data_IF_125003038233
#
_entry.id   IF_125003038233
#
_cell.length_a   1.000
_cell.length_b   1.000
_cell.length_c   1.000
_cell.angle_alpha   90.00
_cell.angle_beta   90.00
_cell.angle_gamma   90.00
#
_symmetry.space_group_name_H-M   'P 1'
#
loop_
_entity.id
_entity.type
_entity.pdbx_description
1 polymer ?
#
# COMPACT_ATOMS: atom_id res chain seq x y z
N UNK A 1 -3.00 -73.10 -22.30
CA UNK A 1 -1.32 -73.26 -21.55
C UNK A 1 -1.09 -71.69 -21.80
N UNK A 2 -1.67 -70.64 -22.67
CA UNK A 2 -1.30 -69.55 -22.58
C UNK A 2 -2.66 -68.68 -21.92
N UNK A 3 -3.67 -69.05 -21.12
CA UNK A 3 -4.92 -67.88 -20.28
C UNK A 3 -4.32 -68.38 -18.86
N UNK A 4 -3.54 -69.93 -18.53
CA UNK A 4 -2.96 -69.57 -17.30
C UNK A 4 -1.47 -68.60 -17.16
N UNK A 5 -1.06 -68.51 -18.06
CA UNK A 5 -0.01 -67.41 -18.24
C UNK A 5 -0.45 -66.01 -18.05
N UNK A 6 -1.62 -65.64 -18.17
CA UNK A 6 -2.38 -64.40 -18.61
C UNK A 6 -2.73 -64.19 -17.15
N UNK A 7 -3.48 -65.37 -16.55
CA UNK A 7 -4.12 -65.01 -14.94
C UNK A 7 -3.20 -64.90 -14.12
N UNK A 8 -1.79 -65.45 -14.32
CA UNK A 8 -0.69 -65.48 -13.23
C UNK A 8 0.02 -63.76 -13.18
N UNK A 9 -0.01 -63.47 -14.50
CA UNK A 9 0.46 -61.96 -14.89
C UNK A 9 -0.48 -61.04 -13.92
N UNK A 10 -2.05 -61.80 -14.06
CA UNK A 10 -3.14 -60.57 -13.83
C UNK A 10 -3.13 -60.55 -11.90
N UNK A 11 -2.62 -62.08 -11.70
CA UNK A 11 -2.60 -61.99 -9.84
C UNK A 11 -1.30 -61.16 -9.64
N UNK A 12 -0.20 -61.21 -10.19
CA UNK A 12 0.74 -60.62 -9.57
C UNK A 12 0.98 -59.03 -9.53
N UNK A 13 -0.13 -58.16 -10.43
CA UNK A 13 -0.32 -57.26 -10.81
C UNK A 13 -0.93 -56.56 -9.74
N UNK A 14 -2.08 -57.71 -9.40
CA UNK A 14 -3.07 -57.06 -8.35
C UNK A 14 -2.57 -57.26 -6.96
N UNK A 15 -1.48 -58.27 -6.52
CA UNK A 15 -1.17 -58.26 -5.78
C UNK A 15 0.68 -57.14 -5.64
N UNK A 16 0.90 -56.16 -6.72
CA UNK A 16 1.70 -55.34 -6.34
C UNK A 16 1.00 -53.91 -5.86
N UNK A 17 -0.70 -53.70 -7.05
CA UNK A 17 -1.36 -52.96 -6.63
C UNK A 17 -1.86 -52.94 -5.56
N UNK A 18 -1.72 -54.12 -4.27
CA UNK A 18 -2.80 -53.84 -3.10
C UNK A 18 -0.98 -53.62 -2.03
N UNK A 19 -0.27 -54.43 -2.43
CA UNK A 19 0.92 -53.53 -1.57
C UNK A 19 1.49 -51.64 -1.61
N UNK A 20 1.15 -51.92 -2.99
CA UNK A 20 0.88 -50.21 -3.64
C UNK A 20 0.24 -49.57 -2.32
N UNK A 21 -1.09 -49.80 -2.33
CA UNK A 21 -2.21 -49.48 -1.82
C UNK A 21 -2.19 -49.10 -0.03
N UNK A 22 -1.41 -50.02 0.40
CA UNK A 22 -1.10 -50.51 1.88
C UNK A 22 0.31 -49.41 2.27
N UNK A 23 1.24 -49.55 1.59
CA UNK A 23 2.13 -48.48 1.66
C UNK A 23 1.30 -47.01 1.68
N UNK A 24 0.49 -46.61 1.01
CA UNK A 24 -0.04 -45.19 0.90
C UNK A 24 -0.56 -45.12 2.42
N UNK A 25 -1.88 -46.11 2.60
CA UNK A 25 -2.28 -46.28 3.78
C UNK A 25 -1.43 -46.26 4.94
N UNK A 26 -0.53 -46.90 5.09
CA UNK A 26 0.54 -46.85 6.07
C UNK A 26 1.07 -45.50 6.62
N UNK A 27 1.22 -44.87 5.31
CA UNK A 27 1.67 -43.36 5.45
C UNK A 27 0.80 -42.20 5.54
N UNK A 28 -0.41 -42.27 4.94
CA UNK A 28 -1.96 -41.82 5.64
C UNK A 28 -1.88 -41.84 7.32
N UNK A 29 -1.93 -42.33 7.66
CA UNK A 29 -1.98 -43.26 9.17
C UNK A 29 -0.82 -42.54 9.64
N UNK A 30 0.46 -42.84 9.58
CA UNK A 30 1.66 -42.33 10.19
C UNK A 30 1.65 -40.65 9.82
N UNK A 31 1.20 -39.89 9.08
CA UNK A 31 0.80 -38.37 9.33
C UNK A 31 0.06 -38.34 9.75
N UNK A 32 -1.45 -38.68 9.85
CA UNK A 32 -2.87 -38.39 10.82
C UNK A 32 -2.28 -38.65 12.41
N UNK A 33 -1.74 -39.78 12.78
CA UNK A 33 -1.24 -40.17 14.10
C UNK A 33 -0.41 -39.59 14.78
N UNK A 34 1.18 -39.71 14.06
CA UNK A 34 2.63 -39.21 14.49
C UNK A 34 2.57 -38.21 14.24
N UNK A 35 2.66 -37.82 12.68
CA UNK A 35 2.49 -36.27 13.15
C UNK A 35 1.26 -35.73 12.58
N UNK A 36 0.12 -36.05 13.74
CA UNK A 36 -0.61 -34.99 13.71
C UNK A 36 -0.59 -33.08 14.37
N UNK A 37 0.62 -32.85 15.28
CA UNK A 37 0.39 -32.23 15.99
C UNK A 37 1.51 -31.26 15.23
N UNK A 38 2.33 -32.13 14.07
CA UNK A 38 3.26 -31.17 13.07
C UNK A 38 2.16 -30.32 11.72
N UNK A 39 1.13 -30.99 11.53
CA UNK A 39 0.81 -30.70 10.95
C UNK A 39 -0.73 -29.91 11.36
N UNK A 40 -1.25 -30.15 12.28
CA UNK A 40 -1.96 -29.32 12.66
C UNK A 40 -1.21 -27.79 13.65
N UNK A 41 -0.16 -27.75 13.78
CA UNK A 41 0.67 -26.18 13.99
C UNK A 41 0.81 -25.32 12.25
N UNK A 42 1.22 -26.36 11.40
CA UNK A 42 1.10 -25.68 10.06
C UNK A 42 -0.18 -25.07 10.10
N UNK A 43 -1.46 -25.96 9.66
CA UNK A 43 -2.31 -25.39 9.12
C UNK A 43 -2.50 -24.48 10.14
N UNK A 44 -2.26 -23.93 11.48
CA UNK A 44 -3.00 -23.08 12.19
C UNK A 44 -2.22 -22.22 12.22
N UNK A 45 -0.61 -22.21 11.66
CA UNK A 45 0.19 -21.27 11.65
C UNK A 45 -0.14 -20.28 9.86
N UNK A 46 -0.91 -21.03 9.04
CA UNK A 46 -1.33 -20.51 7.78
C UNK A 46 -2.51 -19.74 7.56
N UNK A 47 -3.29 -20.28 8.90
CA UNK A 47 -4.99 -20.37 9.38
C UNK A 47 -4.95 -18.86 10.08
N UNK A 48 -3.96 -18.80 10.86
CA UNK A 48 -3.96 -17.45 11.49
C UNK A 48 -3.34 -16.41 11.73
N UNK A 49 -3.24 -15.30 11.13
CA UNK A 49 -1.97 -14.09 11.10
C UNK A 49 -2.40 -13.21 12.45
N UNK A 50 -0.76 -13.64 12.66
CA UNK A 50 -0.85 -12.81 13.93
C UNK A 50 -0.53 -11.03 13.15
N UNK A 51 -1.57 -10.07 13.92
CA UNK A 51 -1.13 -8.95 13.78
C UNK A 51 -0.70 -8.16 14.70
N UNK A 52 0.83 -7.89 14.54
CA UNK A 52 1.30 -7.00 15.52
C UNK A 52 0.47 -5.39 15.59
N UNK A 53 0.04 -5.43 17.32
CA UNK A 53 -0.91 -4.45 17.54
C UNK A 53 0.25 -3.10 18.15
N UNK A 54 0.31 -2.06 17.59
CA UNK A 54 1.72 -1.22 18.50
C UNK A 54 0.84 -0.75 19.95
N UNK A 55 1.81 -1.05 21.04
CA UNK A 55 1.46 -0.86 21.83
C UNK A 55 1.18 0.69 22.61
N UNK A 56 0.13 1.35 23.31
CA UNK A 56 0.06 2.98 23.17
C UNK A 56 1.28 3.07 24.35
N UNK A 57 1.17 4.71 23.67
CA UNK A 57 2.70 5.27 24.37
C UNK A 57 2.34 5.86 25.79
N UNK A 58 2.96 6.08 26.93
CA UNK A 58 2.64 5.96 28.36
C UNK A 58 2.13 7.28 28.24
N UNK A 59 1.33 8.19 29.42
CA UNK A 59 0.58 9.45 29.50
C UNK A 59 1.72 10.08 30.66
N UNK A 60 1.52 10.84 29.80
CA UNK A 60 2.59 12.06 30.80
C UNK A 60 1.60 13.12 31.72
N UNK A 61 1.86 12.90 33.05
CA UNK A 61 1.04 13.52 33.93
C UNK A 61 1.97 14.51 34.67
N UNK A 62 1.28 16.07 34.90
CA UNK A 62 2.16 16.82 36.05
C UNK A 62 2.06 16.28 37.56
N UNK A 63 2.73 17.04 38.09
CA UNK A 63 2.77 16.68 39.88
C UNK A 63 1.94 16.66 40.70
N UNK A 64 0.62 16.72 40.30
CA UNK A 64 -0.56 16.62 40.95
C UNK A 64 -1.49 15.61 39.98
N UNK A 65 -1.25 14.69 39.18
CA UNK A 65 -1.62 14.01 38.52
C UNK A 65 -2.66 14.01 37.28
N UNK A 66 -3.02 15.01 36.73
CA UNK A 66 -3.61 15.65 35.74
C UNK A 66 -2.96 14.99 34.17
N UNK A 67 -3.73 14.83 33.75
CA UNK A 67 -3.09 14.12 32.59
C UNK A 67 -2.52 15.04 31.40
N UNK A 68 -1.64 15.54 31.02
CA UNK A 68 -0.96 16.33 30.12
C UNK A 68 -0.62 15.95 28.31
N UNK A 69 -0.96 14.49 28.37
CA UNK A 69 -0.67 14.18 27.36
C UNK A 69 -0.69 12.54 27.44
N UNK A 70 -2.18 11.88 27.20
CA UNK A 70 -2.52 11.13 26.54
C UNK A 70 -2.84 10.72 25.50
N UNK A 71 -3.19 8.67 25.14
CA UNK A 71 -3.37 8.09 24.21
C UNK A 71 -5.83 8.01 24.27
N UNK A 72 -5.49 8.62 22.57
CA UNK A 72 -6.98 8.59 22.04
C UNK A 72 -6.76 7.47 21.55
N UNK A 73 -8.14 6.55 21.33
CA UNK A 73 -8.11 5.46 20.16
C UNK A 73 -8.86 6.35 18.86
N UNK A 74 -8.27 5.69 18.17
CA UNK A 74 -8.45 6.33 16.59
C UNK A 74 -8.34 5.14 15.78
N UNK A 75 -9.88 4.99 15.13
CA UNK A 75 -9.84 4.42 13.80
C UNK A 75 -8.88 4.65 12.81
N UNK A 76 -8.13 3.24 11.85
CA UNK A 76 -7.29 3.44 10.85
C UNK A 76 -7.98 2.58 9.96
N UNK A 77 -7.82 2.94 8.88
CA UNK A 77 -7.81 1.73 7.41
C UNK A 77 -7.01 1.08 7.21
N UNK A 78 -6.51 0.02 6.50
CA UNK A 78 -5.74 -0.79 6.69
C UNK A 78 -5.68 -1.36 5.34
N UNK A 79 -4.78 -1.46 4.52
CA UNK A 79 -4.65 -2.74 3.42
C UNK A 79 -4.18 -3.61 3.50
N UNK A 80 -4.27 -5.01 3.38
CA UNK A 80 -3.68 -6.08 3.06
C UNK A 80 -3.16 -6.54 1.64
N UNK A 81 -1.88 -6.56 1.54
CA UNK A 81 -1.41 -6.67 0.22
C UNK A 81 -2.15 -8.33 -0.20
N UNK A 82 -1.60 -9.16 0.21
CA UNK A 82 -1.81 -10.50 -0.44
C UNK A 82 -3.36 -10.36 -0.10
N UNK A 83 -4.20 -10.20 0.63
CA UNK A 83 -5.84 -10.05 0.28
C UNK A 83 -6.64 -9.20 -0.87
N UNK A 84 -5.69 -8.50 -0.94
CA UNK A 84 -6.25 -7.26 -2.25
C UNK A 84 -5.36 -7.91 -3.19
N UNK A 85 -4.47 -8.11 -3.64
CA UNK A 85 -3.87 -8.88 -4.65
C UNK A 85 -4.36 -10.14 -5.11
N UNK A 86 -5.02 -10.77 -4.18
CA UNK A 86 -5.40 -11.81 -4.81
C UNK A 86 -5.99 -12.00 -6.17
N UNK A 87 -6.25 -13.57 -7.14
CA UNK A 87 -6.81 -13.34 -8.09
C UNK A 87 -8.16 -12.96 -8.66
N UNK A 88 -8.55 -13.20 -7.53
CA UNK A 88 -10.29 -13.46 -6.99
C UNK A 88 -10.75 -12.10 -6.93
N UNK A 89 -9.86 -11.13 -6.71
CA UNK A 89 -10.18 -10.00 -6.37
C UNK A 89 -10.13 -8.94 -7.79
N UNK A 90 -10.54 -7.68 -8.21
CA UNK A 90 -10.31 -6.39 -8.63
C UNK A 90 -9.72 -5.40 -7.86
N UNK A 91 -8.45 -5.79 -7.57
CA UNK A 91 -8.00 -5.00 -6.68
C UNK A 91 -7.29 -3.50 -7.43
N UNK A 92 -7.90 -2.96 -8.89
CA UNK A 92 -7.60 -1.46 -8.94
C UNK A 92 -9.56 -0.84 -8.43
N UNK A 93 -10.72 -1.63 -9.06
CA UNK A 93 -11.81 -1.63 -8.58
C UNK A 93 -12.13 -0.93 -7.20
N UNK A 94 -11.52 -2.07 -5.92
CA UNK A 94 -11.39 -1.96 -4.70
C UNK A 94 -10.51 -0.48 -4.07
N UNK A 95 -9.73 -0.02 -5.10
CA UNK A 95 -8.73 0.62 -4.89
C UNK A 95 -8.94 1.80 -4.52
N UNK A 96 -9.78 2.19 -5.97
CA UNK A 96 -10.92 3.33 -6.45
C UNK A 96 -11.70 3.71 -5.31
N UNK A 97 -12.77 2.65 -4.62
CA UNK A 97 -13.36 2.74 -4.27
C UNK A 97 -13.47 3.29 -2.89
N UNK A 98 -12.38 2.33 -1.99
CA UNK A 98 -12.35 3.43 -1.07
C UNK A 98 -11.47 4.05 -1.09
N UNK A 99 -10.84 4.73 -2.13
CA UNK A 99 -9.79 5.97 -1.91
C UNK A 99 -11.22 7.38 -2.64
N UNK A 100 -12.39 6.85 -3.22
CA UNK A 100 -13.04 7.64 -3.23
C UNK A 100 -13.97 8.18 -1.97
N UNK A 101 -14.64 7.16 -0.76
CA UNK A 101 -14.77 7.05 0.19
C UNK A 101 -13.76 8.20 0.81
N UNK A 102 -12.77 7.92 1.06
CA UNK A 102 -11.99 8.65 1.96
C UNK A 102 -11.74 10.05 1.46
N UNK A 103 -12.06 10.23 0.40
CA UNK A 103 -11.89 11.64 -0.52
C UNK A 103 -12.97 12.51 -0.02
N UNK A 104 -14.06 11.49 -0.29
CA UNK A 104 -15.95 11.99 -0.12
C UNK A 104 -16.01 12.66 1.50
N UNK A 105 -15.54 11.79 2.42
CA UNK A 105 -15.47 12.43 3.52
C UNK A 105 -14.28 13.30 4.54
N UNK A 106 -13.68 13.50 3.10
CA UNK A 106 -12.52 14.63 3.50
C UNK A 106 -11.72 13.94 4.82
N UNK A 107 -11.24 12.37 4.75
CA UNK A 107 -10.54 11.56 5.61
C UNK A 107 -9.29 12.51 4.80
N UNK A 108 -7.62 12.24 5.72
CA UNK A 108 -5.98 12.26 5.10
C UNK A 108 -5.60 10.73 5.09
N UNK A 109 -5.39 10.72 4.12
CA UNK A 109 -4.58 9.52 3.89
C UNK A 109 -3.15 9.70 3.20
N UNK A 110 -2.46 8.60 2.98
CA UNK A 110 -1.12 7.76 3.10
C UNK A 110 -1.02 8.29 1.60
N UNK A 111 -0.57 9.23 0.75
CA UNK A 111 -0.11 9.36 -0.49
C UNK A 111 1.38 9.46 -0.97
N UNK A 112 2.28 8.32 -0.70
CA UNK A 112 3.79 8.23 -1.37
C UNK A 112 3.90 7.98 -2.67
N UNK A 113 2.33 8.26 -3.82
CA UNK A 113 3.09 8.32 -5.28
C UNK A 113 3.90 9.49 -5.51
N UNK A 114 4.91 9.37 -6.62
CA UNK A 114 5.74 10.20 -7.03
C UNK A 114 5.73 11.08 -7.69
N UNK A 115 4.12 10.94 -8.49
CA UNK A 115 3.57 11.90 -10.23
C UNK A 115 2.62 12.05 -9.21
N UNK A 116 2.59 13.85 -9.03
CA UNK A 116 1.58 14.58 -9.16
C UNK A 116 1.22 14.86 -10.40
N UNK A 117 -0.62 14.96 -10.19
CA UNK A 117 -1.30 15.96 -11.44
C UNK A 117 -1.68 17.48 -11.11
N UNK A 118 -1.20 18.00 -11.59
CA UNK A 118 -2.03 19.77 -11.15
C UNK A 118 -3.36 19.69 -11.42
N UNK A 119 -4.05 21.02 -10.96
CA UNK A 119 -5.55 21.41 -11.72
C UNK A 119 -5.67 21.36 -13.51
N UNK A 120 -4.45 21.70 -14.10
CA UNK A 120 -4.28 22.23 -15.29
C UNK A 120 -4.16 20.68 -16.37
N UNK A 121 -3.83 19.40 -15.52
CA UNK A 121 -3.92 18.30 -16.14
C UNK A 121 -2.33 17.73 -16.60
N UNK A 122 -1.35 19.08 -15.69
CA UNK A 122 0.22 18.56 -16.07
C UNK A 122 0.44 17.59 -14.82
N UNK A 123 1.43 16.81 -15.27
CA UNK A 123 2.46 15.91 -14.67
C UNK A 123 4.09 16.11 -14.38
N UNK A 124 3.67 16.41 -12.91
CA UNK A 124 5.30 16.83 -12.19
C UNK A 124 5.75 15.33 -11.63
N UNK A 125 7.08 14.72 -11.32
CA UNK A 125 8.07 14.11 -10.37
C UNK A 125 7.76 15.09 -9.23
N UNK A 126 7.82 14.30 -7.51
CA UNK A 126 8.08 14.30 -6.80
C UNK A 126 9.63 14.53 -6.27
N UNK A 127 10.08 13.96 -6.66
CA UNK A 127 11.40 13.36 -6.78
C UNK A 127 12.90 13.94 -7.86
N UNK A 128 11.95 14.84 -8.80
CA UNK A 128 12.67 15.19 -9.88
C UNK A 128 13.61 16.75 -9.49
N UNK A 129 13.68 16.31 -8.23
CA UNK A 129 14.55 18.25 -7.36
C UNK A 129 15.31 17.86 -6.57
N UNK A 130 16.74 18.25 -6.40
CA UNK A 130 17.60 18.28 -5.37
C UNK A 130 17.22 19.36 -4.39
N UNK A 131 17.60 18.71 -3.05
CA UNK A 131 16.72 19.72 -1.69
C UNK A 131 17.45 20.81 -2.16
N UNK A 132 18.75 20.37 -2.17
CA UNK A 132 19.48 21.97 -1.76
C UNK A 132 19.46 23.06 -2.93
N UNK A 133 19.04 22.60 -3.99
CA UNK A 133 18.39 23.73 -5.55
C UNK A 133 17.34 24.15 -5.18
N UNK A 134 16.48 23.17 -4.45
CA UNK A 134 14.82 23.63 -4.55
C UNK A 134 15.01 24.35 -3.41
N UNK A 135 15.56 24.34 -2.08
CA UNK A 135 15.67 25.23 -0.90
C UNK A 135 16.12 26.71 -1.44
N UNK A 136 17.30 26.66 -2.15
CA UNK A 136 17.87 27.96 -2.54
C UNK A 136 17.12 29.05 -3.59
N UNK A 137 16.33 28.27 -4.41
CA UNK A 137 14.87 28.62 -5.59
C UNK A 137 14.32 29.10 -4.95
N UNK A 138 13.67 28.72 -3.71
CA UNK A 138 12.46 28.73 -2.94
C UNK A 138 12.81 30.15 -1.99
N UNK A 139 14.18 30.21 -1.64
CA UNK A 139 14.77 31.16 -0.19
C UNK A 139 14.56 30.75 1.29
N UNK A 140 14.72 29.25 1.01
CA UNK A 140 14.86 28.55 2.08
C UNK A 140 15.74 27.88 2.78
N UNK A 141 16.34 28.08 4.44
CA UNK A 141 16.91 28.21 4.99
C UNK A 141 17.56 26.57 4.93
N UNK A 142 19.01 26.30 4.14
CA UNK A 142 19.66 25.15 3.91
C UNK A 142 19.54 24.29 5.25
N UNK A 143 20.05 24.66 6.56
CA UNK A 143 19.56 23.94 8.14
C UNK A 143 18.41 23.44 8.04
N UNK A 144 17.13 23.76 7.81
CA UNK A 144 15.95 23.46 8.14
C UNK A 144 15.66 22.04 7.20
N UNK A 145 15.33 20.92 8.49
CA UNK A 145 14.82 19.45 8.17
C UNK A 145 13.36 19.57 7.02
N UNK A 146 12.88 18.34 6.77
CA UNK A 146 11.67 17.90 5.68
C UNK A 146 10.63 18.60 6.26
N UNK A 147 10.33 18.40 7.13
CA UNK A 147 9.00 19.01 8.02
C UNK A 147 9.02 20.64 8.15
N UNK A 148 10.18 21.07 8.75
CA UNK A 148 10.45 22.58 9.25
C UNK A 148 10.59 22.96 7.33
N UNK A 149 11.37 23.06 6.29
CA UNK A 149 11.64 22.85 4.74
C UNK A 149 9.66 22.84 4.49
N UNK A 150 9.06 21.99 4.85
CA UNK A 150 7.23 21.86 3.83
C UNK A 150 6.68 23.24 4.37
N UNK A 151 6.56 23.08 5.89
CA UNK A 151 5.83 24.77 6.78
C UNK A 151 6.54 25.85 6.62
N UNK A 152 7.78 25.70 6.47
CA UNK A 152 8.72 26.77 6.10
C UNK A 152 8.15 27.76 4.67
N UNK A 153 7.91 26.80 3.40
CA UNK A 153 7.32 27.31 2.36
C UNK A 153 5.99 27.33 2.22
N UNK A 154 4.62 27.02 3.04
CA UNK A 154 4.01 27.20 3.47
C UNK A 154 3.31 28.53 4.20
N UNK A 155 3.93 28.91 5.07
CA UNK A 155 4.42 30.30 5.74
C UNK A 155 4.79 31.39 5.00
N UNK A 156 5.85 31.36 3.95
CA UNK A 156 5.51 32.05 3.63
C UNK A 156 4.95 32.53 2.20
N UNK A 157 4.17 30.71 1.60
CA UNK A 157 3.47 31.02 0.53
C UNK A 157 2.26 31.96 0.66
N UNK A 158 1.83 32.15 2.48
CA UNK A 158 0.43 32.68 3.42
C UNK A 158 1.06 34.22 2.80
N UNK A 159 2.21 34.66 3.55
CA UNK A 159 3.03 35.84 3.84
C UNK A 159 2.78 36.59 2.22
N UNK A 160 3.03 35.77 1.34
CA UNK A 160 3.27 36.59 -0.24
C UNK A 160 1.41 36.71 -0.69
N UNK A 161 0.73 35.83 -0.18
CA UNK A 161 -1.12 36.42 -0.91
C UNK A 161 -1.14 34.80 -1.89
N UNK A 162 0.20 33.99 -1.99
CA UNK A 162 -0.54 32.64 -2.76
C UNK A 162 -1.32 31.60 -2.30
N UNK A 163 -1.36 31.44 -0.82
CA UNK A 163 -2.21 31.01 0.07
C UNK A 163 -3.06 31.78 1.20
N UNK A 164 -3.86 31.54 1.10
CA UNK A 164 -5.08 31.78 2.82
C UNK A 164 -4.51 31.93 3.85
N UNK A 165 -4.40 32.42 4.72
CA UNK A 165 -4.41 31.97 6.11
C UNK A 165 -5.50 31.07 6.27
N UNK A 166 -6.44 31.01 6.14
CA UNK A 166 -7.44 29.81 6.40
C UNK A 166 -7.03 28.32 5.83
N UNK A 167 -6.06 28.29 4.56
CA UNK A 167 -5.16 27.28 4.57
C UNK A 167 -3.95 26.20 5.41
N UNK A 168 -3.67 27.09 6.63
CA UNK A 168 -2.92 27.07 7.60
C UNK A 168 -3.51 25.77 8.42
N UNK A 169 -4.97 25.65 8.84
CA UNK A 169 -5.37 24.78 9.27
C UNK A 169 -5.80 23.06 8.67
N UNK A 170 -5.32 23.19 7.13
CA UNK A 170 -5.64 22.00 6.33
C UNK A 170 -4.72 20.61 6.64
N UNK A 171 -4.72 19.88 7.37
CA UNK A 171 -4.44 18.62 6.50
C UNK A 171 -2.90 18.81 5.96
N UNK A 172 -1.80 18.05 6.51
CA UNK A 172 -0.86 17.69 5.49
C UNK A 172 -0.64 17.79 3.75
N UNK A 173 -2.02 16.20 3.29
CA UNK A 173 -2.23 16.20 2.52
C UNK A 173 -2.94 16.77 1.69
N UNK A 174 -3.85 17.50 2.62
CA UNK A 174 -4.49 18.97 1.80
C UNK A 174 -3.80 20.27 0.85
N UNK A 175 -3.12 20.76 2.20
CA UNK A 175 -1.70 21.48 1.94
C UNK A 175 -0.99 20.98 0.76
N UNK A 176 -0.47 19.72 0.78
CA UNK A 176 0.52 18.99 -0.41
C UNK A 176 -0.25 19.55 -2.30
N UNK A 177 -1.40 18.69 -1.69
CA UNK A 177 -2.62 19.14 -3.28
C UNK A 177 -2.51 20.19 -3.15
N UNK A 178 -2.83 21.53 -2.20
CA UNK A 178 -2.87 22.92 -2.53
C UNK A 178 -1.50 23.49 -3.31
N UNK A 179 -0.56 22.90 -2.93
CA UNK A 179 0.64 23.33 -3.23
C UNK A 179 1.28 23.01 -4.66
N UNK A 180 1.30 22.06 -4.71
CA UNK A 180 1.20 21.29 -6.58
C UNK A 180 0.41 22.64 -7.18
N UNK A 181 -1.23 22.23 -6.67
CA UNK A 181 -1.67 23.41 -7.65
C UNK A 181 -1.44 24.46 -7.63
N UNK A 182 -0.65 24.70 -7.21
CA UNK A 182 -0.37 26.24 -7.05
C UNK A 182 1.26 26.43 -8.14
N UNK A 183 1.62 24.77 -8.41
CA UNK A 183 2.75 24.56 -9.03
C UNK A 183 4.25 24.83 -8.51
N UNK A 184 4.05 24.62 -6.94
CA UNK A 184 4.82 24.65 -6.20
C UNK A 184 5.06 22.76 -5.39
N UNK A 185 6.16 22.22 -5.79
CA UNK A 185 6.40 20.73 -5.79
C UNK A 185 7.50 20.29 -5.36
N UNK A 186 7.27 20.42 -3.50
CA UNK A 186 8.44 20.17 -3.03
C UNK A 186 8.79 18.92 -2.55
N UNK A 187 10.34 18.62 -2.81
CA UNK A 187 11.16 17.64 -2.89
C UNK A 187 10.88 16.42 -1.48
N UNK A 188 9.25 16.53 -0.57
CA UNK A 188 9.17 15.96 0.17
C UNK A 188 7.88 15.02 0.50
N UNK A 189 8.57 13.54 1.11
CA UNK A 189 7.26 12.81 1.37
C UNK A 189 6.76 13.00 2.84
N UNK A 190 5.34 14.19 2.66
CA UNK A 190 4.52 14.42 3.58
C UNK A 190 3.93 13.77 4.22
N UNK A 191 4.05 12.07 4.17
CA UNK A 191 3.54 10.97 5.41
C UNK A 191 4.38 11.10 6.01
N UNK A 192 5.69 10.90 6.05
CA UNK A 192 6.71 10.85 6.98
C UNK A 192 7.89 12.33 7.08
N UNK A 193 7.51 13.30 6.15
CA UNK A 193 8.53 14.40 6.03
C UNK A 193 10.23 13.89 6.38
N UNK A 194 9.98 13.06 5.08
CA UNK A 194 11.53 12.68 4.45
C UNK A 194 11.94 13.29 3.39
N UNK A 195 13.19 13.60 2.91
CA UNK A 195 13.43 14.66 1.66
C UNK A 195 13.47 13.27 0.26
N UNK A 196 13.40 14.01 -0.51
CA UNK A 196 13.55 12.70 -1.71
C UNK A 196 14.44 13.35 -2.77
N UNK A 197 15.53 12.23 -2.80
CA UNK A 197 16.01 12.32 -3.66
C UNK A 197 16.18 12.06 -5.04
N UNK A 198 17.11 12.43 -6.25
CA UNK A 198 16.95 12.06 -8.05
C UNK A 198 17.16 10.18 -7.84
N UNK A 199 18.18 9.54 -6.90
CA UNK A 199 18.20 8.21 -6.70
C UNK A 199 17.35 7.38 -6.43
N UNK A 200 16.45 7.88 -5.54
CA UNK A 200 15.34 6.85 -5.29
C UNK A 200 14.30 7.19 -6.24
N UNK A 201 14.10 8.12 -7.13
CA UNK A 201 13.05 8.33 -8.55
C UNK A 201 13.66 7.35 -9.32
N UNK A 202 14.76 6.67 -9.89
CA UNK A 202 15.16 6.11 -10.90
C UNK A 202 15.13 4.89 -10.24
N UNK A 203 15.47 4.34 -9.12
CA UNK A 203 15.58 2.66 -8.74
C UNK A 203 13.64 2.67 -8.61
N UNK A 204 13.10 3.41 -8.18
CA UNK A 204 11.70 3.51 -8.47
C UNK A 204 10.78 3.19 -9.41
N UNK A 205 11.26 4.13 -10.62
CA UNK A 205 11.05 3.89 -12.38
C UNK A 205 11.65 2.55 -12.66
N UNK A 206 12.61 2.39 -12.36
CA UNK A 206 13.40 0.97 -13.27
C UNK A 206 12.91 -0.20 -12.28
N UNK A 207 11.53 0.04 -10.96
CA UNK A 207 11.25 -1.22 -10.28
C UNK A 207 10.12 -1.71 -11.29
N UNK A 208 9.56 -0.23 -12.35
CA UNK A 208 8.29 -1.11 -13.06
C UNK A 208 8.81 -1.44 -14.84
N UNK A 209 8.95 -3.05 -14.62
CA UNK A 209 9.48 -3.93 -15.03
C UNK A 209 8.37 -4.97 -15.92
N UNK A 210 7.11 -5.56 -16.66
CA UNK A 210 6.57 -6.45 -17.23
C UNK A 210 7.39 -7.23 -18.37
N UNK A 211 6.61 -8.29 -18.54
CA UNK A 211 6.50 -8.96 -20.20
C UNK A 211 5.10 -8.85 -20.20
N UNK A 212 4.71 -8.17 -20.80
CA UNK A 212 3.09 -8.03 -21.74
C UNK A 212 2.43 -9.66 -22.64
N UNK A 213 1.40 -9.56 -22.84
CA UNK A 213 0.60 -11.01 -23.17
C UNK A 213 1.37 -10.85 -24.75
N UNK A 214 1.30 -10.09 -25.13
CA UNK A 214 1.64 -9.69 -26.62
C UNK A 214 3.39 -10.12 -27.00
N UNK A 215 4.10 -10.38 -25.89
CA UNK A 215 5.75 -10.65 -25.71
C UNK A 215 6.38 -9.38 -25.83
N UNK A 216 5.89 -8.04 -25.73
CA UNK A 216 6.78 -6.79 -25.47
C UNK A 216 6.59 -6.60 -24.21
N UNK A 217 8.16 -6.00 -23.93
CA UNK A 217 8.89 -5.30 -22.74
C UNK A 217 8.14 -4.31 -22.53
N UNK A 218 7.23 -4.14 -21.45
CA UNK A 218 7.07 -2.82 -20.79
C UNK A 218 8.06 -2.29 -19.64
N UNK A 219 8.25 -1.48 -19.93
CA UNK A 219 9.96 -0.79 -19.23
C UNK A 219 9.39 0.70 -19.12
N UNK A 220 9.36 1.16 -17.86
CA UNK A 220 9.29 2.18 -17.25
C UNK A 220 10.91 2.90 -17.01
N UNK A 221 11.57 3.84 -17.95
CA UNK A 221 12.64 4.28 -17.68
C UNK A 221 13.22 5.75 -16.73
N UNK A 222 14.15 5.96 -16.46
CA UNK A 222 14.67 7.23 -15.95
C UNK A 222 14.64 8.55 -16.66
N UNK A 223 14.19 8.00 -17.75
CA UNK A 223 14.40 9.42 -18.89
C UNK A 223 12.43 9.67 -19.09
N UNK A 224 11.75 8.87 -18.64
CA UNK A 224 10.41 8.80 -19.27
C UNK A 224 10.27 9.95 -18.48
N UNK A 225 9.53 11.01 -19.30
CA UNK A 225 8.75 12.14 -18.59
C UNK A 225 7.73 12.00 -17.14
N UNK A 226 7.23 12.50 -16.74
CA UNK A 226 5.86 11.93 -15.44
C UNK A 226 5.30 11.71 -16.05
N UNK A 227 4.25 12.35 -17.23
CA UNK A 227 3.41 12.13 -18.01
C UNK A 227 3.38 10.63 -18.98
N UNK A 228 4.61 10.47 -19.41
CA UNK A 228 4.87 9.26 -19.97
C UNK A 228 4.94 8.09 -18.98
N UNK A 229 5.77 7.96 -17.57
CA UNK A 229 5.88 6.76 -16.94
C UNK A 229 4.64 6.65 -16.26
N UNK A 230 3.81 7.58 -16.03
CA UNK A 230 2.60 7.45 -15.67
C UNK A 230 1.43 6.58 -15.99
N UNK A 231 1.58 6.98 -17.76
CA UNK A 231 0.79 6.21 -18.34
C UNK A 231 1.57 4.40 -18.77
N UNK A 232 2.84 4.31 -18.59
CA UNK A 232 3.40 2.78 -18.02
C UNK A 232 3.36 2.32 -16.98
N UNK A 233 3.05 2.80 -16.33
CA UNK A 233 2.25 2.39 -14.53
C UNK A 233 1.17 2.30 -14.69
N UNK A 234 0.41 2.77 -14.97
CA UNK A 234 -1.14 2.53 -15.29
C UNK A 234 -1.30 1.57 -15.94
N UNK A 235 -0.45 0.89 -17.28
CA UNK A 235 -0.39 0.02 -18.31
C UNK A 235 0.18 -1.21 -17.53
N UNK A 236 1.23 -1.05 -16.67
CA UNK A 236 1.42 -1.57 -15.52
C UNK A 236 0.67 -2.68 -15.18
N UNK A 237 -0.34 -2.03 -14.22
CA UNK A 237 -1.19 -2.49 -13.02
C UNK A 237 -2.19 -2.67 -13.83
N UNK A 238 -2.57 -2.71 -14.82
CA UNK A 238 -4.20 -2.95 -15.95
C UNK A 238 -4.88 -2.26 -15.50
N UNK A 239 -4.51 -0.80 -15.54
CA UNK A 239 -5.83 -0.54 -15.17
C UNK A 239 -6.45 0.61 -15.90
N UNK A 240 -7.66 0.72 -16.47
CA UNK A 240 -8.86 0.78 -17.51
C UNK A 240 -7.88 2.23 -18.02
N UNK A 241 -8.23 2.78 -19.37
CA UNK A 241 -7.81 3.95 -20.14
C UNK A 241 -8.97 4.24 -19.54
N UNK A 242 -10.37 3.57 -20.16
CA UNK A 242 -11.24 4.82 -20.17
C UNK A 242 -11.71 5.78 -18.45
N UNK A 243 -10.63 5.30 -17.60
CA UNK A 243 -10.77 6.31 -15.99
C UNK A 243 -10.10 7.09 -16.61
N UNK A 244 -10.61 8.40 -15.87
CA UNK A 244 -10.13 9.55 -15.58
C UNK A 244 -8.70 9.58 -14.90
N UNK A 245 -7.57 10.38 -15.74
CA UNK A 245 -6.22 10.33 -14.71
C UNK A 245 -5.99 10.50 -13.00
N UNK A 246 -7.07 11.79 -12.78
CA UNK A 246 -7.39 11.59 -11.64
C UNK A 246 -7.90 10.50 -10.85
N UNK A 247 -8.65 9.16 -11.45
CA UNK A 247 -9.09 8.33 -10.94
C UNK A 247 -7.99 7.07 -10.88
N UNK A 248 -7.29 6.81 -11.85
CA UNK A 248 -6.29 6.41 -11.91
C UNK A 248 -4.85 6.03 -11.52
N UNK A 249 -4.52 7.83 -10.69
CA UNK A 249 -4.24 8.29 -9.89
C UNK A 249 -4.47 7.79 -8.50
N UNK A 250 -5.71 7.97 -8.16
CA UNK A 250 -5.97 7.44 -6.90
C UNK A 250 -5.55 5.74 -6.43
N UNK A 251 -5.44 4.71 -7.76
CA UNK A 251 -5.27 3.30 -7.84
C UNK A 251 -3.89 3.18 -7.64
N UNK A 252 -3.20 4.04 -8.64
CA UNK A 252 -2.28 4.02 -8.37
C UNK A 252 -1.30 4.64 -6.97
N UNK A 253 -1.67 5.51 -6.41
CA UNK A 253 -1.28 5.62 -4.63
C UNK A 253 -1.56 4.31 -3.66
N UNK A 254 -2.58 3.74 -4.02
CA UNK A 254 -2.92 2.25 -3.36
C UNK A 254 -1.51 1.09 -3.20
N UNK A 255 -1.70 1.34 -5.06
CA UNK A 255 -0.69 0.26 -5.61
C UNK A 255 1.07 0.53 -5.50
N UNK A 256 1.30 1.91 -5.16
CA UNK A 256 2.41 2.39 -4.51
C UNK A 256 2.66 1.84 -3.21
N UNK A 257 1.72 2.80 -2.34
CA UNK A 257 1.80 2.18 -0.88
C UNK A 257 2.12 0.44 -0.72
N UNK A 258 0.95 -0.49 -1.50
CA UNK A 258 1.44 -1.69 -1.66
C UNK A 258 2.85 -2.15 -1.82
N UNK A 259 3.62 -1.90 -3.06
CA UNK A 259 4.69 -2.07 -3.26
C UNK A 259 5.86 -1.44 -2.59
N UNK A 260 5.56 -0.22 -2.12
CA UNK A 260 7.05 0.35 -1.23
C UNK A 260 7.02 -1.02 -0.04
N UNK A 261 6.07 -1.43 0.69
CA UNK A 261 5.99 -2.33 1.45
C UNK A 261 7.09 -3.79 0.98
N UNK A 262 7.63 -4.09 -0.28
CA UNK A 262 8.91 -4.64 -0.34
C UNK A 262 7.93 -6.40 -0.20
N UNK A 263 8.51 -7.09 0.76
CA UNK A 263 8.55 -8.58 1.27
C UNK A 263 7.78 -8.65 2.14
N UNK A 264 7.37 -7.96 2.85
CA UNK A 264 6.39 -7.41 3.56
C UNK A 264 4.85 -7.77 4.00
N UNK A 265 4.57 -8.57 2.93
CA UNK A 265 3.07 -8.78 2.17
C UNK A 265 2.00 -8.92 3.06
N UNK A 266 2.46 -10.23 4.11
CA UNK A 266 1.79 -10.07 5.37
C UNK A 266 1.49 -9.20 6.77
N UNK A 267 1.88 -8.17 6.39
CA UNK A 267 1.81 -7.27 7.59
C UNK A 267 0.70 -6.23 6.74
N UNK A 268 -0.57 -5.74 7.66
CA UNK A 268 -0.87 -4.24 7.26
C UNK A 268 -0.46 -3.52 6.75
N UNK A 269 -0.70 -2.45 5.98
CA UNK A 269 -0.62 -1.02 5.70
C UNK A 269 -1.31 -0.02 6.02
N UNK A 270 -1.34 0.61 7.01
CA UNK A 270 -2.15 2.14 7.21
C UNK A 270 -2.01 3.08 5.80
N UNK A 271 -3.83 2.95 5.70
CA UNK A 271 -3.86 3.59 4.21
C UNK A 271 -4.21 5.01 4.78
N UNK A 272 -5.26 5.15 5.62
CA UNK A 272 -5.98 6.68 6.39
C UNK A 272 -5.56 6.51 7.79
N UNK A 273 -5.48 7.59 8.67
CA UNK A 273 -5.51 7.61 10.08
C UNK A 273 -6.53 8.91 10.67
N UNK A 274 -7.44 8.25 11.80
CA UNK A 274 -8.17 8.99 12.19
C UNK A 274 -9.31 8.81 11.40
N UNK A 275 -9.58 8.14 10.98
CA UNK A 275 -10.58 7.62 10.08
C UNK A 275 -12.71 8.19 10.80
N UNK A 276 -13.21 8.67 10.11
CA UNK A 276 -14.85 8.68 10.69
C UNK A 276 -15.20 7.87 10.87
N UNK A 277 -16.27 7.59 11.68
CA UNK A 277 -17.35 6.56 11.89
C UNK A 277 -18.23 6.27 10.39
N UNK A 278 -18.24 7.27 9.52
CA UNK A 278 -18.79 6.91 8.69
C UNK A 278 -17.91 6.01 7.77
N UNK A 279 -16.72 6.37 7.47
CA UNK A 279 -15.53 5.27 6.83
C UNK A 279 -15.65 3.87 7.38
N UNK A 280 -16.03 4.06 8.52
CA UNK A 280 -15.31 2.66 9.79
C UNK A 280 -16.89 1.68 9.09
N UNK A 281 -18.32 2.65 9.22
CA UNK A 281 -19.11 1.92 8.90
C UNK A 281 -19.55 1.08 7.29
N UNK A 282 -18.66 2.14 6.29
CA UNK A 282 -18.76 1.71 4.87
C UNK A 282 -17.72 0.79 4.52
N UNK A 283 -16.95 0.44 5.55
CA UNK A 283 -16.02 -0.47 5.24
C UNK A 283 -16.44 -2.12 5.73
N UNK A 284 -17.20 -1.32 6.96
CA UNK A 284 -17.75 -2.99 7.56
C UNK A 284 -18.75 -3.42 6.86
N UNK A 285 -19.77 -2.67 6.63
CA UNK A 285 -20.87 -2.81 5.81
C UNK A 285 -20.39 -3.62 3.56
N UNK A 286 -19.59 -3.33 3.71
CA UNK A 286 -18.84 -3.02 2.39
C UNK A 286 -17.74 -4.42 2.38
N UNK A 287 -17.08 -5.39 3.21
CA UNK A 287 -16.40 -5.80 3.95
C UNK A 287 -16.42 -6.77 2.87
N UNK A 288 -17.37 -7.97 2.29
CA UNK A 288 -17.12 -8.62 1.55
C UNK A 288 -16.77 -7.85 0.22
N UNK A 289 -16.69 -7.10 -0.66
CA UNK A 289 -16.54 -6.21 -1.42
C UNK A 289 -15.46 -5.49 -1.31
N UNK A 290 -14.67 -5.37 -0.66
CA UNK A 290 -13.57 -4.79 -0.10
C UNK A 290 -12.27 -5.50 -0.13
N UNK A 291 -12.34 -6.54 -0.26
CA UNK A 291 -11.27 -8.05 0.19
C UNK A 291 -9.96 -7.06 0.15
N UNK A 292 -9.18 -7.13 1.26
CA UNK A 292 -7.96 -6.96 2.22
C UNK A 292 -8.33 -5.32 1.78
N UNK A 293 -9.11 -4.91 2.24
CA UNK A 293 -9.26 -3.70 3.25
C UNK A 293 -10.06 -3.80 4.84
N UNK A 294 -9.43 -3.45 6.04
CA UNK A 294 -10.08 -3.50 7.03
C UNK A 294 -9.65 -2.55 7.80
N UNK A 295 -10.74 -2.27 9.06
CA UNK A 295 -10.09 -1.44 10.28
C UNK A 295 -10.12 -1.89 10.79
N UNK A 296 -8.80 -1.11 11.69
CA UNK A 296 -8.02 -1.24 12.95
C UNK A 296 -8.23 0.00 13.53
N UNK A 297 -8.47 -0.65 14.95
CA UNK A 297 -7.96 0.56 16.21
C UNK A 297 -6.55 0.88 16.98
N UNK A 298 -6.14 1.77 16.41
CA UNK A 298 -4.67 2.38 17.04
C UNK A 298 -5.01 3.53 17.87
N UNK A 299 -3.81 4.11 18.94
CA UNK A 299 -3.69 4.58 19.69
C UNK A 299 -2.82 5.17 19.07
N UNK A 300 -3.49 6.59 19.26
CA UNK A 300 -2.96 8.29 18.54
C UNK A 300 -2.76 9.12 19.82
N UNK A 301 -1.59 9.83 19.83
CA UNK A 301 -1.66 10.94 20.89
C UNK A 301 -1.24 12.36 20.67
#
# INVERSE_FOLDING_TARGET
MVENKIIERFKVIKIFLLCAFAVIIAKMVYMNVVQHEYYTSLAENKTYKEVTIKAARGEIRDRYGRLLAGNTNSFVVQVSSDQLTSKDNDANSIALKIMNKLIENGEEYEDNFPIVIDENGNFSYTYDKNVSDYKEKNNIPSNLNAKETFYYLVDSLIEDGTLKESDRNLNRGELQKKLNSKGYYPPILVTNFEFTEIKNKNDWLESFVKKLDDGTKLEVKNTDSAKVAFKKIRQYYGIDDSLSDQDARKILIVRNLIKSQGYRTYYPITLASNVSEETVSFVEENAVNLSGISISNEPIR
#
